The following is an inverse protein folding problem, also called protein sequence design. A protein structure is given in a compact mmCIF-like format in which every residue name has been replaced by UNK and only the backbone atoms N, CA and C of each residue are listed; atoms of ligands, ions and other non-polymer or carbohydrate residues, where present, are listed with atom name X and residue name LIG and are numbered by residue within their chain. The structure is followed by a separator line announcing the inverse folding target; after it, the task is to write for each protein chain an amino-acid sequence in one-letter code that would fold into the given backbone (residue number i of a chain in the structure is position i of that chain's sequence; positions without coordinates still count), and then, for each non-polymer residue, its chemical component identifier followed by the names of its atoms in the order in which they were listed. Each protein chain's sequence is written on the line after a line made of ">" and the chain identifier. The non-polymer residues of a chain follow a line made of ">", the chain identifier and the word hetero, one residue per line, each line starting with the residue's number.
data_IF_220001459737
#
_entry.id   IF_220001459737
#
_cell.length_a   1.000
_cell.length_b   1.000
_cell.length_c   1.000
_cell.angle_alpha   90.00
_cell.angle_beta   90.00
_cell.angle_gamma   90.00
#
_symmetry.space_group_name_H-M   'P 1'
#
loop_
_entity.id
_entity.type
_entity.pdbx_description
1 polymer ?
#
# COMPACT_ATOMS: atom_id res chain seq x y z
N UNK A 1 26.17 2.57 -18.85
CA UNK A 1 25.80 0.93 -18.27
C UNK A 1 24.60 0.47 -18.18
N UNK A 2 23.53 1.47 -17.35
CA UNK A 2 22.65 1.45 -16.92
C UNK A 2 21.37 1.63 -18.25
N UNK A 3 21.63 2.68 -18.80
CA UNK A 3 20.82 2.20 -20.05
C UNK A 3 21.29 1.30 -21.11
N UNK A 4 22.38 1.15 -21.24
CA UNK A 4 22.63 -0.32 -22.07
C UNK A 4 22.04 -1.42 -21.89
N UNK A 5 21.98 -1.75 -19.94
CA UNK A 5 21.17 -2.77 -19.73
C UNK A 5 19.70 -2.85 -20.54
N UNK A 6 19.88 -1.35 -20.10
CA UNK A 6 17.80 -1.14 -20.28
C UNK A 6 17.32 -1.38 -21.69
N UNK A 7 18.74 -0.72 -22.34
CA UNK A 7 18.02 -1.11 -24.12
C UNK A 7 18.35 -2.37 -24.66
N UNK A 8 19.05 -3.54 -24.22
CA UNK A 8 19.32 -4.83 -24.04
C UNK A 8 18.42 -5.82 -23.56
N UNK A 9 17.25 -5.01 -22.57
CA UNK A 9 16.34 -5.79 -22.18
C UNK A 9 15.09 -6.75 -22.75
N UNK A 10 14.73 -7.62 -22.57
CA UNK A 10 13.60 -8.10 -23.47
C UNK A 10 12.64 -8.33 -22.10
N UNK A 11 12.96 -8.16 -20.50
CA UNK A 11 11.89 -8.48 -19.73
C UNK A 11 12.21 -7.22 -18.57
N UNK A 12 12.29 -5.79 -18.79
CA UNK A 12 12.86 -5.16 -18.12
C UNK A 12 11.55 -4.91 -17.08
N UNK A 13 11.80 -4.51 -15.71
CA UNK A 13 10.61 -4.36 -14.44
C UNK A 13 11.54 -3.29 -13.48
N UNK A 14 10.93 -2.17 -13.09
CA UNK A 14 10.75 -1.18 -12.67
C UNK A 14 10.37 -1.57 -10.81
N UNK A 15 10.83 -1.27 -10.53
CA UNK A 15 10.50 -1.20 -8.63
C UNK A 15 10.80 0.19 -8.28
N UNK A 16 9.61 1.34 -7.79
CA UNK A 16 9.32 2.37 -7.44
C UNK A 16 9.10 2.49 -5.81
N UNK A 17 10.01 3.37 -5.51
CA UNK A 17 10.23 3.37 -4.15
C UNK A 17 9.86 5.01 -3.40
N UNK A 18 9.97 5.36 -2.43
CA UNK A 18 9.94 6.65 -1.62
C UNK A 18 10.56 7.69 -2.38
N UNK A 19 11.88 7.10 -2.58
CA UNK A 19 12.72 8.11 -3.26
C UNK A 19 12.12 9.09 -4.41
N UNK A 20 11.24 8.41 -5.27
CA UNK A 20 10.79 9.10 -6.18
C UNK A 20 9.63 10.61 -6.10
N UNK A 21 9.16 10.19 -4.77
CA UNK A 21 7.97 10.79 -4.12
C UNK A 21 8.93 11.80 -3.11
N UNK A 22 10.06 11.92 -2.35
CA UNK A 22 11.19 13.06 -2.15
C UNK A 22 11.84 13.38 -2.54
N UNK A 23 11.63 13.10 -3.97
CA UNK A 23 12.66 13.76 -4.79
C UNK A 23 12.27 14.44 -5.66
N UNK A 24 10.45 14.48 -5.76
CA UNK A 24 9.31 14.99 -6.65
C UNK A 24 9.69 14.70 -7.67
N UNK A 25 10.29 13.38 -8.66
CA UNK A 25 10.51 12.96 -9.61
C UNK A 25 9.83 12.50 -10.25
N UNK A 26 8.39 12.77 -9.99
CA UNK A 26 6.86 11.81 -10.64
C UNK A 26 7.03 11.65 -12.52
N UNK A 27 7.43 13.37 -13.00
CA UNK A 27 7.10 12.59 -14.55
C UNK A 27 8.49 12.40 -15.12
N UNK A 28 9.28 12.33 -14.19
CA UNK A 28 10.67 11.91 -14.61
C UNK A 28 10.58 10.55 -14.82
N UNK A 29 9.65 10.00 -13.88
CA UNK A 29 9.62 8.39 -13.85
C UNK A 29 8.50 8.33 -14.96
N UNK A 30 7.85 8.66 -14.76
CA UNK A 30 6.68 8.67 -15.97
C UNK A 30 6.96 8.39 -17.74
N UNK A 31 8.03 9.51 -17.60
CA UNK A 31 8.92 9.78 -19.45
C UNK A 31 9.87 8.67 -19.37
N UNK A 32 10.83 8.22 -18.15
CA UNK A 32 11.82 6.89 -18.31
C UNK A 32 11.00 5.83 -18.27
N UNK A 33 9.63 5.40 -17.75
CA UNK A 33 8.69 4.02 -18.32
C UNK A 33 8.25 4.40 -19.32
N UNK A 34 7.49 5.36 -19.84
CA UNK A 34 7.01 5.30 -21.47
C UNK A 34 7.82 5.35 -22.52
N UNK A 35 9.20 5.75 -22.18
CA UNK A 35 10.05 5.80 -23.32
C UNK A 35 10.54 4.87 -23.75
N UNK A 36 11.13 3.72 -22.72
CA UNK A 36 10.98 2.09 -22.78
C UNK A 36 10.29 1.25 -22.44
N UNK A 37 9.05 1.33 -22.42
CA UNK A 37 7.44 0.61 -22.27
C UNK A 37 8.27 -0.20 -20.80
N UNK A 38 8.48 -0.05 -19.94
CA UNK A 38 9.10 -0.70 -18.90
C UNK A 38 7.82 -0.70 -17.94
N UNK A 39 7.06 -1.91 -17.75
CA UNK A 39 6.40 -2.17 -16.40
C UNK A 39 6.63 -1.98 -15.07
N UNK A 40 6.05 -1.65 -14.07
CA UNK A 40 6.73 -0.80 -13.03
C UNK A 40 5.80 -1.64 -12.05
N UNK A 41 6.21 -2.07 -10.46
CA UNK A 41 5.76 -2.25 -9.43
C UNK A 41 5.98 -0.98 -8.28
N UNK A 42 5.11 -1.11 -7.56
CA UNK A 42 5.33 -0.05 -6.23
C UNK A 42 5.32 -0.68 -4.70
N UNK A 43 6.93 -0.13 -4.20
CA UNK A 43 6.60 -0.22 -2.86
C UNK A 43 5.34 0.63 -1.99
N UNK A 44 4.90 0.19 -0.41
CA UNK A 44 4.21 0.47 -0.15
C UNK A 44 4.30 1.73 -0.01
N UNK A 45 5.53 2.53 0.66
CA UNK A 45 5.58 4.20 0.39
C UNK A 45 6.29 4.33 -1.08
N UNK A 46 5.91 3.85 -1.90
CA UNK A 46 5.86 4.37 -3.61
C UNK A 46 4.78 4.25 -3.78
N UNK A 47 3.75 4.49 -3.60
CA UNK A 47 1.94 3.66 -4.09
C UNK A 47 2.04 4.91 -4.64
N UNK A 48 2.03 6.17 -4.72
CA UNK A 48 1.36 7.00 -5.23
C UNK A 48 2.20 7.84 -6.21
N UNK A 49 3.76 7.08 -6.36
CA UNK A 49 4.40 7.49 -7.13
C UNK A 49 4.35 7.49 -8.86
N UNK A 50 3.00 6.99 -9.20
CA UNK A 50 2.83 6.36 -10.30
C UNK A 50 1.45 5.82 -9.83
N UNK A 51 0.70 6.77 -10.63
CA UNK A 51 -1.04 6.28 -10.92
C UNK A 51 -1.09 5.38 -10.88
N UNK A 52 -2.31 4.75 -10.01
CA UNK A 52 -3.20 3.61 -10.22
C UNK A 52 -3.46 3.00 -11.30
N UNK A 53 -4.32 3.93 -12.50
CA UNK A 53 -4.56 3.76 -13.77
C UNK A 53 -3.22 4.27 -14.93
N UNK A 54 -2.69 4.06 -14.24
CA UNK A 54 -1.25 4.57 -15.39
C UNK A 54 -1.33 2.94 -16.15
N UNK A 55 -1.18 2.51 -17.46
CA UNK A 55 -0.81 1.36 -18.30
C UNK A 55 0.29 0.48 -17.78
N UNK A 56 1.43 1.18 -17.32
CA UNK A 56 2.81 0.91 -16.91
C UNK A 56 2.75 0.11 -15.16
N UNK A 57 1.55 0.55 -14.62
CA UNK A 57 1.41 -0.03 -13.05
C UNK A 57 1.10 -1.45 -13.00
N UNK A 58 1.48 -2.16 -12.71
CA UNK A 58 1.95 -3.38 -11.85
C UNK A 58 0.93 -4.05 -10.79
N UNK A 59 0.80 -2.95 -9.77
CA UNK A 59 0.24 -3.15 -8.50
C UNK A 59 1.57 -2.87 -7.71
N UNK A 60 1.40 -3.07 -6.28
CA UNK A 60 2.36 -3.21 -4.95
C UNK A 60 3.25 -4.45 -5.41
N UNK A 61 4.31 -3.90 -4.37
CA UNK A 61 5.85 -5.05 -4.34
C UNK A 61 5.65 -5.22 -3.37
N UNK A 62 6.19 -6.79 -2.70
CA UNK A 62 6.57 -7.28 -1.43
C UNK A 62 5.66 -8.48 -0.73
N UNK A 63 5.66 -8.64 0.32
CA UNK A 63 5.04 -9.21 1.78
C UNK A 63 3.53 -9.68 1.05
N UNK A 64 3.04 -8.72 0.98
CA UNK A 64 1.42 -8.01 0.69
C UNK A 64 1.34 -7.58 -0.73
N UNK A 65 1.88 -7.73 -1.61
CA UNK A 65 1.75 -7.03 -3.11
C UNK A 65 0.73 -8.21 -3.44
N UNK A 66 1.12 -7.52 -5.11
CA UNK A 66 0.01 -7.64 -6.04
C UNK A 66 0.91 -9.27 -6.71
N UNK A 67 -0.06 -10.42 -6.99
CA UNK A 67 0.89 -11.92 -7.04
C UNK A 67 1.19 -11.56 -8.22
N UNK A 68 1.07 -10.61 -9.40
CA UNK A 68 1.62 -10.77 -10.70
C UNK A 68 2.98 -9.94 -10.78
N UNK A 69 2.86 -8.69 -9.75
CA UNK A 69 4.52 -8.17 -9.37
C UNK A 69 5.80 -9.02 -9.18
N UNK A 70 4.81 -9.96 -7.87
CA UNK A 70 6.00 -10.74 -7.03
C UNK A 70 6.32 -12.12 -7.94
N UNK A 71 5.31 -12.20 -9.11
CA UNK A 71 5.95 -13.34 -9.92
C UNK A 71 6.61 -12.68 -10.88
N UNK A 72 6.24 -11.89 -11.40
CA UNK A 72 7.21 -10.72 -12.52
C UNK A 72 8.70 -10.58 -11.96
N UNK A 73 8.93 -10.33 -10.68
CA UNK A 73 10.09 -9.93 -10.31
C UNK A 73 11.29 -11.21 -10.43
N UNK A 74 10.66 -12.37 -10.24
CA UNK A 74 11.37 -13.51 -10.54
C UNK A 74 11.69 -14.20 -12.16
N UNK A 75 11.01 -13.56 -12.68
CA UNK A 75 10.73 -13.90 -14.44
C UNK A 75 11.49 -12.31 -15.14
N UNK A 76 11.85 -11.48 -14.69
CA UNK A 76 12.58 -10.21 -15.41
C UNK A 76 14.03 -10.25 -15.45
N UNK A 77 14.82 -10.29 -16.92
CA UNK A 77 16.44 -10.16 -17.19
C UNK A 77 17.02 -8.61 -16.25
N UNK A 78 16.37 -7.61 -16.34
CA UNK A 78 16.82 -6.53 -16.15
C UNK A 78 15.79 -5.94 -14.37
N UNK A 79 16.23 -5.88 -13.29
CA UNK A 79 15.40 -5.29 -12.67
C UNK A 79 16.07 -3.59 -12.32
N UNK A 80 15.10 -2.68 -11.87
CA UNK A 80 15.57 -1.04 -12.02
C UNK A 80 15.20 -1.25 -10.70
N UNK A 81 15.55 -0.70 -9.30
CA UNK A 81 15.25 -0.45 -8.04
C UNK A 81 15.38 0.97 -8.43
N UNK A 82 14.15 1.72 -8.09
CA UNK A 82 14.22 3.39 -7.97
C UNK A 82 13.97 4.20 -6.77
N UNK A 83 14.95 4.52 -6.14
CA UNK A 83 14.55 5.06 -5.14
C UNK A 83 13.91 4.09 -4.03
N UNK A 84 14.63 2.78 -3.54
CA UNK A 84 13.86 1.91 -2.94
C UNK A 84 14.90 1.08 -1.97
N UNK A 85 14.96 0.73 -0.78
CA UNK A 85 15.32 0.11 -0.36
C UNK A 85 14.80 -1.33 -0.73
N UNK A 86 16.11 -2.26 -0.37
CA UNK A 86 15.98 -3.98 -0.30
C UNK A 86 15.43 -4.54 1.10
N UNK A 87 14.40 -3.98 1.15
CA UNK A 87 13.57 -4.32 2.76
C UNK A 87 13.41 -5.52 2.97
N UNK A 88 13.35 -6.18 3.96
CA UNK A 88 12.77 -7.81 4.01
C UNK A 88 11.47 -7.94 3.69
N UNK A 89 10.74 -7.02 3.99
CA UNK A 89 9.12 -7.03 3.13
C UNK A 89 9.17 -7.15 1.77
N UNK A 90 10.23 -6.80 1.15
CA UNK A 90 9.70 -6.49 -0.59
C UNK A 90 11.09 -8.00 -1.00
N UNK A 91 11.86 -7.69 -0.02
CA UNK A 91 12.65 -9.42 -0.54
C UNK A 91 12.68 -10.68 -0.21
N UNK A 92 11.54 -10.94 0.72
CA UNK A 92 11.35 -11.98 1.73
C UNK A 92 12.82 -12.56 1.97
N UNK A 93 13.49 -13.62 1.03
CA UNK A 93 15.03 -14.11 1.26
C UNK A 93 15.47 -13.92 0.41
N UNK A 94 16.70 -12.43 0.84
CA UNK A 94 17.62 -12.51 -0.37
C UNK A 94 18.11 -13.00 -1.72
N UNK A 95 18.65 -14.27 -0.89
CA UNK A 95 19.50 -15.08 -2.00
C UNK A 95 18.71 -15.59 -3.08
N UNK A 96 17.36 -15.44 -2.68
CA UNK A 96 16.38 -15.91 -3.85
C UNK A 96 15.37 -14.90 -4.66
N UNK A 97 16.10 -13.73 -4.47
CA UNK A 97 15.28 -12.69 -4.87
C UNK A 97 15.88 -12.10 -5.99
N UNK A 98 15.18 -12.34 -7.05
CA UNK A 98 15.49 -12.10 -8.70
C UNK A 98 16.98 -12.46 -9.27
N UNK A 99 17.40 -14.06 -8.85
CA UNK A 99 18.55 -14.28 -8.82
C UNK A 99 18.98 -14.33 -10.55
N UNK A 100 17.95 -14.17 -11.30
CA UNK A 100 18.39 -14.46 -12.73
C UNK A 100 18.45 -12.88 -13.58
N UNK A 101 18.23 -11.69 -12.45
CA UNK A 101 18.10 -10.59 -12.94
C UNK A 101 19.18 -9.77 -13.38
N UNK A 102 19.94 -9.36 -14.14
CA UNK A 102 20.53 -7.80 -14.09
C UNK A 102 20.19 -7.08 -12.71
N UNK A 103 21.14 -6.58 -11.92
CA UNK A 103 20.09 -5.56 -11.01
C UNK A 103 21.23 -3.72 -11.67
N UNK A 104 20.01 -3.02 -11.53
CA UNK A 104 20.21 -1.64 -11.41
C UNK A 104 19.87 -1.12 -10.16
N UNK A 105 20.57 -0.62 -9.41
CA UNK A 105 19.96 0.60 -8.13
C UNK A 105 20.18 1.75 -8.35
N UNK A 106 18.91 2.67 -8.53
CA UNK A 106 19.24 4.07 -8.18
C UNK A 106 18.53 4.25 -6.72
N UNK A 107 19.29 5.00 -6.02
CA UNK A 107 19.45 5.52 -4.93
C UNK A 107 20.36 6.73 -4.21
N UNK A 108 19.67 7.79 -3.78
CA UNK A 108 20.82 8.78 -3.37
C UNK A 108 21.86 8.39 -2.12
N UNK A 109 21.32 7.58 -0.70
CA UNK A 109 22.20 7.27 -0.39
C UNK A 109 23.25 5.69 -0.73
N UNK A 110 24.34 6.30 -0.78
CA UNK A 110 25.46 5.14 -0.99
C UNK A 110 25.18 3.84 -0.41
N UNK A 111 24.87 4.11 0.67
CA UNK A 111 25.13 2.99 1.89
C UNK A 111 24.03 2.25 1.84
N UNK A 112 23.16 2.43 1.04
CA UNK A 112 21.98 1.77 0.52
C UNK A 112 22.50 0.77 -0.65
N UNK A 113 23.61 0.88 -1.44
CA UNK A 113 24.20 -0.16 -2.29
C UNK A 113 24.93 -0.70 -2.11
N UNK A 114 24.78 -2.28 -2.50
CA UNK A 114 24.70 -3.48 -2.10
C UNK A 114 24.85 -4.20 -1.05
N UNK A 115 23.96 -3.56 -0.26
CA UNK A 115 23.56 -3.65 1.26
C UNK A 115 22.73 -4.91 1.51
N UNK A 116 21.73 -5.18 0.84
CA UNK A 116 20.90 -6.51 0.68
C UNK A 116 21.26 -7.22 -0.44
N UNK A 117 20.89 -6.22 -1.59
CA UNK A 117 20.63 -7.08 -3.00
C UNK A 117 22.09 -6.61 -3.58
N UNK A 118 23.02 -7.62 -4.42
CA UNK A 118 24.33 -7.39 -5.09
C UNK A 118 23.80 -6.43 -6.54
N UNK A 119 24.22 -5.46 -6.38
CA UNK A 119 23.77 -4.60 -7.83
C UNK A 119 24.87 -4.79 -8.90
N UNK A 120 24.41 -5.06 -9.83
CA UNK A 120 25.48 -4.97 -11.31
C UNK A 120 25.61 -3.40 -11.73
N UNK A 121 24.85 -2.70 -11.69
CA UNK A 121 24.79 -1.32 -11.90
C UNK A 121 24.55 0.24 -10.90
N UNK A 122 25.26 0.33 -10.09
CA UNK A 122 24.99 1.74 -9.20
C UNK A 122 24.27 2.62 -9.67
N UNK A 123 23.81 3.59 -9.12
CA UNK A 123 23.57 4.84 -9.67
C UNK A 123 22.97 5.67 -8.55
N UNK A 124 24.31 6.85 -8.14
CA UNK A 124 24.18 6.92 -6.98
C UNK A 124 24.11 8.98 -6.93
N UNK A 125 22.28 9.11 -6.45
CA UNK A 125 21.81 10.30 -7.04
C UNK A 125 20.38 10.57 -6.56
N UNK A 126 20.25 11.76 -6.60
CA UNK A 126 18.66 12.19 -6.63
C UNK A 126 17.76 11.69 -8.12
N UNK A 127 17.25 11.21 -7.96
CA UNK A 127 16.02 10.56 -9.12
C UNK A 127 15.38 11.53 -10.15
N UNK A 128 14.77 12.82 -9.38
CA UNK A 128 15.02 13.92 -9.68
C UNK A 128 16.09 14.30 -11.28
N UNK A 129 17.58 13.96 -10.46
CA UNK A 129 18.32 13.95 -11.80
C UNK A 129 19.19 12.81 -12.36
N UNK A 130 19.01 11.74 -11.66
CA UNK A 130 19.50 10.14 -12.15
C UNK A 130 18.31 9.62 -13.47
N UNK A 131 17.16 9.86 -13.99
CA UNK A 131 15.95 9.48 -14.46
C UNK A 131 16.31 10.54 -15.85
N UNK A 132 16.19 11.66 -16.02
CA UNK A 132 16.35 12.40 -17.11
C UNK A 132 17.39 11.94 -17.90
N UNK A 133 19.01 11.63 -16.82
CA UNK A 133 20.35 11.13 -17.50
C UNK A 133 20.06 10.08 -17.98
N UNK A 134 19.38 9.21 -17.41
CA UNK A 134 19.42 7.37 -17.92
C UNK A 134 18.61 7.49 -19.35
N UNK A 135 17.07 8.33 -19.10
CA UNK A 135 15.95 8.35 -19.76
C UNK A 135 16.19 8.97 -21.26
N UNK A 136 17.71 10.13 -21.58
CA UNK A 136 18.30 10.40 -22.96
C UNK A 136 19.16 9.58 -23.72
N UNK A 137 19.20 8.48 -22.81
CA UNK A 137 20.30 7.47 -23.85
C UNK A 137 19.74 6.33 -24.02
N UNK A 138 18.27 6.01 -23.21
CA UNK A 138 17.42 5.43 -23.27
C UNK A 138 16.76 5.31 -25.42
N UNK A 139 16.59 4.02 -26.16
CA UNK A 139 16.17 3.79 -26.88
C UNK A 139 14.51 4.08 -26.90
N UNK A 140 13.69 4.22 -27.84
CA UNK A 140 11.93 3.63 -27.94
C UNK A 140 11.72 2.46 -27.56
N UNK A 141 11.70 1.73 -27.06
CA UNK A 141 11.25 0.22 -26.93
C UNK A 141 9.64 -0.06 -26.82
N UNK A 142 9.04 -1.29 -26.88
CA UNK A 142 7.99 -1.66 -26.76
C UNK A 142 7.93 -3.11 -26.06
N UNK A 143 7.68 -3.41 -24.76
CA UNK A 143 8.21 -4.63 -24.60
C UNK A 143 6.12 -5.38 -24.29
N UNK A 144 5.60 -5.22 -25.13
CA UNK A 144 4.24 -5.32 -25.17
C UNK A 144 3.96 -7.18 -24.64
N UNK A 145 4.47 -8.16 -25.09
CA UNK A 145 4.32 -9.65 -24.55
C UNK A 145 4.88 -9.36 -22.84
N UNK A 146 5.90 -9.06 -23.03
CA UNK A 146 6.18 -8.96 -21.75
C UNK A 146 4.87 -8.39 -20.33
N UNK A 147 4.41 -7.31 -20.82
CA UNK A 147 3.46 -6.59 -20.26
C UNK A 147 1.86 -7.56 -20.40
N UNK A 148 1.80 -8.27 -20.93
CA UNK A 148 0.62 -8.65 -21.79
C UNK A 148 0.97 -10.18 -20.56
N UNK A 149 2.00 -10.72 -20.46
CA UNK A 149 2.55 -11.85 -19.55
C UNK A 149 2.09 -11.71 -17.91
N UNK A 150 1.77 -10.13 -17.57
CA UNK A 150 1.09 -9.85 -15.99
C UNK A 150 -0.44 -10.37 -15.90
N UNK A 151 -1.31 -10.37 -16.72
CA UNK A 151 -2.26 -10.57 -16.70
C UNK A 151 -2.86 -12.08 -16.47
N UNK A 152 -2.13 -13.24 -16.10
CA UNK A 152 -2.51 -14.63 -16.27
C UNK A 152 -2.71 -14.57 -14.55
N UNK A 153 -1.46 -13.74 -14.46
CA UNK A 153 -1.28 -13.80 -12.82
C UNK A 153 -2.53 -12.83 -12.27
N UNK A 154 -2.77 -11.48 -12.53
CA UNK A 154 -3.33 -10.08 -12.48
C UNK A 154 -5.15 -11.46 -12.24
N UNK A 155 -5.46 -12.05 -13.53
CA UNK A 155 -6.61 -12.83 -13.19
C UNK A 155 -6.86 -13.99 -11.67
N UNK A 156 -5.56 -14.65 -12.26
CA UNK A 156 -5.62 -15.66 -10.75
C UNK A 156 -6.00 -14.63 -9.32
N UNK A 157 -5.31 -13.54 -8.99
CA UNK A 157 -5.47 -12.77 -7.89
C UNK A 157 -6.85 -12.32 -8.04
N UNK A 158 -7.38 -11.84 -9.05
CA UNK A 158 -8.74 -10.79 -9.13
C UNK A 158 -10.04 -11.94 -8.56
N UNK A 159 -9.97 -13.28 -9.47
CA UNK A 159 -10.41 -14.22 -9.22
C UNK A 159 -10.71 -15.14 -7.74
N UNK A 160 -9.51 -15.43 -6.89
CA UNK A 160 -9.16 -15.97 -5.90
C UNK A 160 -9.14 -14.83 -4.60
N UNK A 161 -8.85 -13.71 -4.71
CA UNK A 161 -8.96 -13.02 -3.25
C UNK A 161 -9.45 -11.83 -3.76
N UNK A 162 -9.26 -10.69 -5.30
CA UNK A 162 -9.80 -9.08 -5.38
C UNK A 162 -11.34 -8.89 -4.93
N UNK A 163 -11.99 -10.37 -5.89
CA UNK A 163 -13.22 -10.29 -6.24
C UNK A 163 -14.11 -10.40 -4.90
N UNK A 164 -13.85 -11.03 -3.87
CA UNK A 164 -13.98 -12.06 -2.42
C UNK A 164 -13.67 -10.69 -1.54
N UNK A 165 -12.70 -9.90 -1.96
CA UNK A 165 -12.29 -8.57 -0.51
C UNK A 165 -13.37 -7.68 -0.92
N UNK A 166 -13.60 -6.96 -1.94
CA UNK A 166 -14.10 -5.93 -2.59
C UNK A 166 -15.63 -6.05 -2.95
N UNK A 167 -16.04 -7.23 -3.31
CA UNK A 167 -17.42 -7.35 -4.05
C UNK A 167 -18.15 -8.43 -2.86
N UNK A 168 -17.96 -9.15 -2.14
CA UNK A 168 -18.56 -10.27 -1.16
C UNK A 168 -20.13 -9.85 -1.52
N UNK A 169 -20.72 -10.99 -1.86
CA UNK A 169 -22.40 -10.69 -1.46
C UNK A 169 -23.07 -11.21 -0.27
N UNK A 170 -22.22 -11.76 0.82
CA UNK A 170 -23.15 -12.63 2.07
C UNK A 170 -21.87 -12.13 2.76
N UNK A 171 -22.29 -12.49 4.41
CA UNK A 171 -21.27 -12.48 5.60
C UNK A 171 -21.40 -11.15 5.95
N UNK A 172 -20.47 -10.66 7.20
CA UNK A 172 -20.36 -9.51 7.31
C UNK A 172 -19.35 -8.68 6.22
N UNK A 173 -18.77 -7.48 7.39
CA UNK A 173 -18.19 -6.90 6.18
C UNK A 173 -16.97 -7.27 6.07
N UNK A 174 -15.95 -6.73 4.99
CA UNK A 174 -14.94 -6.89 4.85
C UNK A 174 -14.16 -5.44 5.28
N UNK A 175 -12.72 -5.42 5.13
CA UNK A 175 -11.85 -4.31 5.12
C UNK A 175 -11.49 -3.71 3.69
N UNK A 176 -11.40 -4.88 2.93
CA UNK A 176 -11.27 -4.36 1.30
C UNK A 176 -12.80 -3.87 0.27
N UNK A 177 -13.73 -4.18 0.78
CA UNK A 177 -15.24 -3.94 0.48
C UNK A 177 -15.23 -2.00 0.68
N UNK A 178 -14.93 -1.91 2.41
CA UNK A 178 -15.00 -0.68 2.92
C UNK A 178 -13.61 0.25 2.35
N UNK A 179 -13.01 -0.25 2.19
CA UNK A 179 -11.79 0.87 1.58
C UNK A 179 -11.86 0.86 0.25
N UNK A 180 -12.55 0.06 -0.51
CA UNK A 180 -13.21 0.15 -2.00
C UNK A 180 -14.32 1.26 -2.20
N UNK A 181 -15.00 1.08 -1.63
CA UNK A 181 -16.10 2.48 -1.27
C UNK A 181 -15.56 3.22 -0.97
N UNK A 182 -14.44 3.56 -0.03
CA UNK A 182 -13.99 4.85 0.47
C UNK A 182 -13.79 5.71 -0.25
N UNK A 183 -12.38 5.04 -1.23
CA UNK A 183 -11.56 5.60 -2.50
C UNK A 183 -12.07 5.74 -3.68
N UNK A 184 -13.42 5.06 -4.45
CA UNK A 184 -14.79 5.57 -5.09
C UNK A 184 -14.98 6.68 -4.48
N UNK A 185 -16.12 6.93 -3.06
CA UNK A 185 -16.57 8.13 -2.84
C UNK A 185 -15.97 9.31 -3.15
N UNK A 186 -14.39 9.51 -2.84
CA UNK A 186 -13.21 10.33 -2.74
C UNK A 186 -12.73 10.71 -4.31
N UNK A 187 -13.12 9.69 -5.33
CA UNK A 187 -12.80 9.45 -6.70
C UNK A 187 -11.45 9.51 -7.12
N UNK A 188 -10.84 8.65 -6.53
CA UNK A 188 -8.84 8.65 -6.06
C UNK A 188 -8.66 9.29 -5.97
N UNK A 189 -8.96 10.64 -5.38
CA UNK A 189 -8.25 12.06 -5.15
C UNK A 189 -7.72 11.99 -3.76
N UNK A 190 -8.03 11.16 -2.85
CA UNK A 190 -7.61 11.72 -1.30
C UNK A 190 -6.39 11.74 -0.92
N UNK A 191 -5.81 11.55 0.11
CA UNK A 191 -5.00 11.35 0.90
C UNK A 191 -5.60 10.17 1.78
N UNK A 192 -4.51 9.28 1.75
CA UNK A 192 -4.74 7.80 2.30
C UNK A 192 -3.76 7.92 3.70
N UNK A 193 -4.30 8.23 4.90
CA UNK A 193 -3.38 8.11 5.57
C UNK A 193 -3.55 6.47 6.34
N UNK A 194 -2.76 5.70 6.95
CA UNK A 194 -3.50 4.58 7.44
C UNK A 194 -2.29 4.27 8.78
N UNK A 195 -2.75 3.71 9.33
CA UNK A 195 -2.47 2.92 11.31
C UNK A 195 -1.13 1.80 10.61
N UNK A 196 -0.93 0.91 11.34
CA UNK A 196 -0.36 -0.12 11.06
C UNK A 196 -1.07 -1.56 11.57
N UNK A 197 -1.14 -2.30 10.77
CA UNK A 197 -1.81 -3.76 11.17
C UNK A 197 -2.22 -3.81 9.72
N UNK A 198 -3.44 -4.81 9.64
CA UNK A 198 -4.37 -5.57 8.77
C UNK A 198 -4.90 -4.12 7.88
N UNK A 199 -5.42 -3.26 8.83
CA UNK A 199 -6.04 -1.90 8.05
C UNK A 199 -5.25 -1.09 7.20
N UNK A 200 -3.51 -1.20 7.52
CA UNK A 200 -2.17 -0.70 6.30
C UNK A 200 -2.34 -1.88 5.31
N UNK A 201 -2.27 -2.91 5.95
CA UNK A 201 -2.24 -3.95 4.46
C UNK A 201 -3.23 -3.91 3.07
N UNK A 202 -4.02 -3.80 3.98
CA UNK A 202 -5.57 -3.62 2.59
C UNK A 202 -5.55 -2.13 2.12
N UNK A 203 -6.23 -1.33 3.10
CA UNK A 203 -5.89 -0.04 3.12
C UNK A 203 -5.26 0.43 1.61
N UNK A 204 -4.04 0.04 1.79
CA UNK A 204 -2.87 0.39 0.55
C UNK A 204 -3.08 -0.31 -0.67
N UNK A 205 -3.47 -1.87 -0.33
CA UNK A 205 -3.76 -2.76 -1.70
C UNK A 205 -4.94 -2.17 -2.15
N UNK A 206 -6.00 -1.62 -1.84
CA UNK A 206 -7.31 -1.38 -2.57
C UNK A 206 -7.39 0.31 -2.75
N UNK A 207 -6.88 1.29 -1.85
CA UNK A 207 -6.81 2.50 -2.28
C UNK A 207 -6.90 3.10 -3.61
N UNK A 208 -6.96 3.80 -4.31
CA UNK A 208 -6.53 3.92 -5.20
C UNK A 208 -5.89 5.40 -5.36
N UNK A 209 -4.64 5.54 -6.24
CA UNK A 209 -4.35 6.83 -6.06
C UNK A 209 -4.07 7.53 -7.60
N UNK A 210 -4.84 8.13 -8.34
CA UNK A 210 -4.67 9.15 -9.03
C UNK A 210 -3.53 10.21 -8.86
N UNK A 211 -3.69 11.18 -7.91
CA UNK A 211 -2.22 12.27 -7.36
C UNK A 211 -1.46 11.74 -6.72
N UNK A 212 -0.57 12.29 -7.10
CA UNK A 212 0.67 11.93 -6.20
C UNK A 212 1.05 12.54 -5.03
N UNK A 213 1.92 12.36 -3.86
CA UNK A 213 1.81 12.38 -1.87
C UNK A 213 0.22 12.30 -1.86
N UNK A 214 0.20 11.13 -2.06
CA UNK A 214 -1.27 10.74 -1.30
C UNK A 214 -1.11 9.52 -0.49
N UNK A 215 0.06 8.94 0.02
CA UNK A 215 -0.40 8.11 0.93
C UNK A 215 0.52 8.20 2.29
N UNK A 216 0.44 8.57 3.18
CA UNK A 216 1.05 8.32 4.91
C UNK A 216 0.92 7.49 5.46
N UNK A 217 2.55 6.88 5.87
CA UNK A 217 2.11 5.64 6.33
C UNK A 217 3.39 5.26 7.28
N UNK A 218 3.64 4.17 8.41
CA UNK A 218 4.47 4.01 9.15
C UNK A 218 5.22 2.95 8.39
N UNK A 219 5.75 2.97 7.53
CA UNK A 219 6.18 2.36 6.41
C UNK A 219 7.54 2.24 7.18
N UNK A 220 8.44 2.44 8.02
CA UNK A 220 9.57 1.63 8.16
C UNK A 220 9.55 1.51 9.48
N UNK A 221 9.32 1.84 10.68
CA UNK A 221 9.17 1.15 12.10
C UNK A 221 7.71 0.12 12.34
N UNK A 222 6.77 0.85 11.21
CA UNK A 222 5.53 0.24 11.63
C UNK A 222 4.71 0.15 13.14
N UNK A 223 4.83 1.55 13.50
CA UNK A 223 4.15 1.97 14.95
C UNK A 223 3.08 1.80 14.61
N UNK A 224 1.99 1.39 15.13
CA UNK A 224 0.68 1.10 15.62
C UNK A 224 0.31 2.91 16.64
N UNK A 225 -0.80 3.23 16.43
CA UNK A 225 -1.28 5.05 16.72
C UNK A 225 -0.67 6.08 16.21
N UNK A 226 -0.05 5.62 14.62
CA UNK A 226 0.93 6.73 14.06
C UNK A 226 -0.58 7.37 13.26
N UNK A 227 -1.93 6.77 12.99
CA UNK A 227 -2.39 7.22 11.61
C UNK A 227 -3.36 8.40 12.51
N UNK A 228 -3.76 8.42 13.57
CA UNK A 228 -4.40 9.98 13.64
C UNK A 228 -3.79 11.04 14.08
N UNK A 229 -2.61 11.11 15.05
CA UNK A 229 -1.80 12.12 14.68
C UNK A 229 -0.92 12.47 13.52
N UNK A 230 -0.90 11.77 12.34
CA UNK A 230 -0.42 11.94 10.88
C UNK A 230 -1.48 12.09 9.78
N UNK A 231 -2.90 12.02 10.11
CA UNK A 231 -4.06 12.55 9.56
C UNK A 231 -4.09 13.99 10.10
N UNK A 232 -3.95 14.37 11.10
CA UNK A 232 -3.94 16.20 11.70
C UNK A 232 -2.90 16.45 10.88
N UNK A 233 -1.67 16.07 10.73
CA UNK A 233 -0.62 16.76 10.34
C UNK A 233 -0.45 16.96 8.44
N UNK A 234 -1.19 15.65 8.07
CA UNK A 234 -1.92 15.51 6.28
C UNK A 234 -3.00 16.63 6.08
N UNK A 235 -4.18 16.97 7.27
CA UNK A 235 -4.82 18.21 6.72
C UNK A 235 -4.14 19.60 6.79
N UNK A 236 -3.34 20.11 7.47
CA UNK A 236 -2.52 21.43 7.69
C UNK A 236 -1.98 21.40 6.20
N UNK A 237 -1.18 20.06 5.78
CA UNK A 237 -0.28 19.04 4.59
C UNK A 237 -0.87 19.84 2.91
N UNK A 238 -1.72 18.95 3.69
CA UNK A 238 -2.83 18.94 2.12
C UNK A 238 -3.99 19.65 2.26
N UNK A 239 -4.10 21.40 2.54
CA UNK A 239 -5.44 21.85 3.51
C UNK A 239 -6.97 21.36 1.53
N UNK A 240 -6.54 21.06 0.61
CA UNK A 240 -7.51 21.59 0.11
C UNK A 240 -7.64 19.96 -0.93
N UNK A 241 -7.39 18.98 -0.05
CA UNK A 241 -7.13 17.42 -0.63
C UNK A 241 -8.42 16.98 0.71
N UNK A 242 -9.67 15.89 0.63
CA UNK A 242 -9.66 14.90 1.44
C UNK A 242 -8.78 14.18 2.00
N UNK A 243 -8.78 14.35 3.61
CA UNK A 243 -7.88 13.21 4.25
C UNK A 243 -8.79 11.93 4.44
N UNK A 244 -8.44 10.97 4.38
CA UNK A 244 -9.01 10.01 4.72
C UNK A 244 -7.99 8.58 5.85
N UNK A 245 -8.36 8.69 7.08
CA UNK A 245 -7.19 7.72 7.95
C UNK A 245 -8.15 6.63 8.50
N UNK A 246 -7.57 5.58 7.92
CA UNK A 246 -7.74 4.02 8.36
C UNK A 246 -7.00 3.78 9.37
N UNK A 247 -8.10 2.60 10.55
CA UNK A 247 -7.31 2.42 11.30
C UNK A 247 -7.98 0.99 11.92
N UNK A 248 -7.14 0.16 13.09
CA UNK A 248 -7.69 -0.94 13.69
C UNK A 248 -8.13 -0.10 15.05
N UNK A 249 -9.29 -0.84 15.41
CA UNK A 249 -9.45 -0.60 16.54
C UNK A 249 -8.31 -0.41 17.66
N UNK A 250 -7.08 -1.23 17.88
CA UNK A 250 -6.13 -1.13 18.42
C UNK A 250 -5.44 -0.09 18.45
N UNK A 251 -5.05 0.57 17.32
CA UNK A 251 -4.70 1.39 16.78
C UNK A 251 -5.04 2.70 17.04
N UNK A 252 -6.23 2.95 16.72
CA UNK A 252 -7.27 4.10 17.20
C UNK A 252 -6.83 4.58 18.66
N UNK A 253 -7.39 3.64 19.34
CA UNK A 253 -7.17 3.94 21.08
C UNK A 253 -5.51 3.95 21.76
N UNK A 254 -4.44 3.58 20.96
CA UNK A 254 -3.03 3.85 21.06
C UNK A 254 -3.17 5.50 21.39
N UNK A 255 -3.39 6.37 20.25
CA UNK A 255 -3.55 8.01 20.03
C UNK A 255 -4.81 8.48 20.36
N UNK A 256 -5.82 7.81 20.99
CA UNK A 256 -7.23 8.50 21.35
C UNK A 256 -7.45 10.02 21.33
N UNK A 257 -6.36 10.40 22.87
CA UNK A 257 -6.42 11.39 23.15
C UNK A 257 -6.34 13.04 21.65
N UNK A 258 -5.60 12.42 20.63
CA UNK A 258 -5.83 13.23 19.56
C UNK A 258 -7.01 13.38 18.65
N UNK A 259 -8.21 12.91 19.31
CA UNK A 259 -9.39 13.83 18.88
C UNK A 259 -9.91 14.95 19.65
N UNK A 260 -8.75 15.61 20.79
CA UNK A 260 -8.99 16.63 21.47
C UNK A 260 -7.99 17.97 20.38
N UNK A 261 -7.21 16.93 19.97
CA UNK A 261 -6.37 18.21 18.73
C UNK A 261 -7.57 18.29 17.63
N UNK A 262 -7.88 17.25 17.30
CA UNK A 262 -8.94 17.46 16.43
C UNK A 262 -10.24 18.51 16.59
N UNK A 263 -10.48 18.39 17.80
CA UNK A 263 -11.92 19.15 18.51
C UNK A 263 -11.21 20.39 18.18
N UNK A 264 -10.09 20.82 18.61
CA UNK A 264 -9.53 22.25 19.27
C UNK A 264 -9.34 23.02 17.81
N UNK A 265 -8.52 21.86 16.78
CA UNK A 265 -7.93 22.86 15.35
C UNK A 265 -9.42 22.14 14.18
N UNK A 266 -10.15 22.05 14.72
CA UNK A 266 -11.52 21.39 13.31
C UNK A 266 -10.75 20.42 12.27
N UNK A 267 -10.00 20.26 12.58
CA UNK A 267 -9.15 19.03 11.46
C UNK A 267 -10.12 18.49 11.04
N UNK A 268 -9.99 18.22 9.44
CA UNK A 268 -11.33 17.77 8.75
C UNK A 268 -10.93 16.07 8.28
N UNK A 269 -10.25 15.41 9.19
CA UNK A 269 -10.01 14.10 9.32
C UNK A 269 -11.35 13.53 8.69
N UNK A 270 -11.45 12.34 7.94
CA UNK A 270 -12.50 11.17 7.44
C UNK A 270 -11.74 10.18 8.44
N UNK A 271 -12.12 10.06 9.23
CA UNK A 271 -11.33 8.53 10.29
C UNK A 271 -12.46 7.79 10.12
N UNK A 272 -11.83 6.65 9.73
CA UNK A 272 -12.44 5.17 9.04
C UNK A 272 -12.25 4.00 10.09
N UNK A 273 -12.69 3.67 11.22
CA UNK A 273 -12.26 2.59 12.07
C UNK A 273 -12.81 1.51 11.51
N UNK A 274 -12.10 0.59 11.69
CA UNK A 274 -12.42 -1.21 10.93
C UNK A 274 -12.06 -1.71 12.49
N UNK A 275 -13.31 -1.90 12.66
CA UNK A 275 -13.69 -2.93 13.94
C UNK A 275 -13.80 -4.58 13.90
N UNK A 276 -13.00 -4.77 14.59
CA UNK A 276 -12.60 -6.83 14.45
C UNK A 276 -12.76 -7.43 15.90
N UNK A 277 -12.68 -6.07 16.81
CA UNK A 277 -12.25 -6.91 18.18
C UNK A 277 -10.93 -7.63 18.52
N UNK A 278 -10.08 -7.37 17.41
CA UNK A 278 -9.08 -7.72 17.31
C UNK A 278 -7.69 -6.95 17.12
N UNK A 279 -6.70 -7.38 17.89
CA UNK A 279 -5.68 -6.71 17.37
C UNK A 279 -4.89 -7.68 16.08
N UNK A 280 -5.61 -8.04 15.23
CA UNK A 280 -5.84 -8.77 13.75
C UNK A 280 -4.50 -9.25 13.20
N UNK A 281 -4.00 -8.73 12.80
CA UNK A 281 -2.27 -8.80 12.17
C UNK A 281 -1.68 -9.49 13.40
N UNK A 282 -1.96 -9.74 15.02
CA UNK A 282 -1.09 -10.59 15.91
C UNK A 282 -1.75 -11.84 15.83
N UNK A 283 -3.23 -11.84 15.57
CA UNK A 283 -3.99 -12.61 15.25
C UNK A 283 -3.48 -13.69 14.58
N UNK A 284 -3.66 -13.02 13.35
CA UNK A 284 -3.28 -13.66 12.13
C UNK A 284 -1.66 -14.68 11.98
N UNK A 285 -0.91 -13.98 12.83
CA UNK A 285 0.43 -14.17 13.41
C UNK A 285 0.15 -15.96 13.94
N UNK A 286 -0.35 -15.73 14.87
CA UNK A 286 -0.86 -16.96 16.11
C UNK A 286 -1.43 -18.15 15.55
N UNK A 287 -2.21 -17.67 14.50
CA UNK A 287 -2.67 -18.82 13.55
C UNK A 287 -1.96 -19.36 12.78
N UNK A 288 -0.91 -18.75 11.94
CA UNK A 288 0.12 -19.53 11.88
C UNK A 288 1.09 -20.15 11.85
N UNK A 289 1.50 -19.70 12.80
CA UNK A 289 2.92 -19.71 13.54
C UNK A 289 2.80 -20.59 14.99
N UNK A 290 1.59 -20.27 15.78
CA UNK A 290 1.12 -21.22 17.30
C UNK A 290 -0.08 -21.88 17.06
N UNK A 291 -0.62 -22.14 15.79
CA UNK A 291 -1.42 -23.22 15.75
C UNK A 291 -2.96 -22.63 16.32
N UNK A 292 -3.44 -21.37 15.97
CA UNK A 292 -3.91 -20.84 16.78
C UNK A 292 -4.42 -20.58 18.37
N UNK A 293 -3.06 -20.44 18.77
CA UNK A 293 -3.27 -20.28 20.55
C UNK A 293 -3.28 -19.05 20.32
N UNK A 294 -4.47 -18.55 20.54
CA UNK A 294 -4.49 -17.25 20.60
C UNK A 294 -4.26 -16.36 22.14
N UNK A 295 -3.42 -15.38 22.11
CA UNK A 295 -3.24 -14.87 23.38
C UNK A 295 -3.22 -13.00 23.75
N UNK A 296 -4.02 -12.59 24.39
CA UNK A 296 -4.35 -11.39 24.29
C UNK A 296 -4.12 -10.41 23.58
N UNK A 297 -5.16 -11.08 22.30
CA UNK A 297 -5.41 -10.69 20.77
C UNK A 297 -6.75 -10.00 20.60
N UNK A 298 -7.47 -10.65 21.25
CA UNK A 298 -9.08 -10.36 21.48
C UNK A 298 -9.16 -8.43 22.51
N UNK A 299 -9.91 -8.08 21.77
CA UNK A 299 -10.34 -6.75 22.36
C UNK A 299 -11.74 -6.63 22.91
N UNK A 300 -11.65 -5.82 24.13
CA UNK A 300 -12.97 -5.45 24.42
C UNK A 300 -13.07 -3.89 24.29
N UNK A 301 -13.55 -3.12 23.24
CA UNK A 301 -13.36 -2.31 22.56
C UNK A 301 -14.64 -0.77 23.64
N UNK A 302 -14.51 0.27 23.29
CA UNK A 302 -14.79 1.19 23.96
C UNK A 302 -16.20 1.47 23.44
N UNK A 303 -17.21 2.54 23.90
CA UNK A 303 -18.40 2.93 22.88
C UNK A 303 -17.82 3.94 22.22
N UNK A 304 -17.83 3.75 20.86
CA UNK A 304 -16.89 5.26 20.10
C UNK A 304 -17.42 6.20 19.94
N UNK A 305 -19.65 5.71 19.84
CA UNK A 305 -20.48 6.66 19.95
C UNK A 305 -19.99 7.30 20.69
N UNK A 306 -19.57 7.20 22.02
CA UNK A 306 -19.71 8.28 23.09
C UNK A 306 -18.50 8.51 23.51
N UNK A 307 -17.49 8.68 22.69
CA UNK A 307 -16.30 9.04 22.73
C UNK A 307 -16.37 9.97 21.67
N UNK A 308 -17.38 9.85 20.48
CA UNK A 308 -16.92 10.97 19.57
C UNK A 308 -17.59 11.85 19.78
N UNK A 309 -18.82 11.81 20.43
CA UNK A 309 -20.22 12.43 21.35
C UNK A 309 -19.43 13.71 22.26
N UNK A 310 -18.48 12.91 23.03
CA UNK A 310 -17.67 13.67 23.64
C UNK A 310 -16.62 14.76 23.57
N UNK A 311 -15.81 14.40 22.20
CA UNK A 311 -15.51 15.41 21.27
C UNK A 311 -15.70 16.07 20.37
N UNK A 312 -17.01 16.36 20.68
CA UNK A 312 -18.48 16.79 19.60
C UNK A 312 -18.19 16.38 17.92
N UNK A 313 -17.58 15.10 17.82
CA UNK A 313 -17.35 14.67 16.33
C UNK A 313 -18.46 13.66 15.96
N UNK A 314 -18.77 14.26 14.43
CA UNK A 314 -20.19 13.09 13.98
C UNK A 314 -19.87 11.98 13.76
N UNK A 315 -20.55 11.10 14.07
CA UNK A 315 -20.13 9.70 14.01
C UNK A 315 -21.26 8.79 13.24
N UNK A 316 -20.99 7.46 12.75
CA UNK A 316 -21.56 6.38 12.70
C UNK A 316 -21.27 5.51 12.84
N UNK A 317 -22.00 4.06 12.66
CA UNK A 317 -21.48 3.08 12.72
C UNK A 317 -22.17 2.06 11.34
N UNK A 318 -21.35 1.36 10.49
CA UNK A 318 -21.94 0.28 9.60
C UNK A 318 -21.76 -1.02 10.04
N UNK A 319 -22.87 -1.18 10.16
CA UNK A 319 -23.08 -2.89 10.48
C UNK A 319 -23.22 -3.81 9.13
N UNK A 320 -24.46 -3.29 8.59
CA UNK A 320 -25.16 -3.61 7.57
C UNK A 320 -24.33 -3.50 5.94
N UNK A 321 -23.99 -4.62 5.73
CA UNK A 321 -22.82 -3.99 3.81
C UNK A 321 -23.96 -3.10 3.04
N UNK A 322 -25.66 -3.23 3.32
CA UNK A 322 -26.65 -2.05 2.54
C UNK A 322 -26.49 -0.73 3.04
N UNK A 323 -25.74 -0.38 3.97
CA UNK A 323 -25.78 1.38 4.46
C UNK A 323 -24.16 1.69 4.00
N UNK A 324 -23.23 0.87 4.21
CA UNK A 324 -22.02 1.25 3.35
C UNK A 324 -21.85 2.47 3.15
N UNK A 325 -21.80 2.21 1.41
CA UNK A 325 -22.39 3.43 0.49
C UNK A 325 -22.88 4.76 0.75
N UNK A 326 -24.19 4.83 1.30
CA UNK A 326 -24.52 6.00 2.13
C UNK A 326 -23.91 6.33 3.33
N UNK A 327 -23.47 5.92 4.11
CA UNK A 327 -22.91 6.24 5.13
C UNK A 327 -21.59 6.81 4.74
N UNK A 328 -20.90 6.04 3.64
CA UNK A 328 -19.70 6.74 3.28
C UNK A 328 -19.64 7.86 2.74
N UNK A 329 -20.69 8.36 1.97
CA UNK A 329 -20.96 9.40 0.90
C UNK A 329 -21.42 10.48 2.03
N UNK A 330 -22.68 10.46 3.07
CA UNK A 330 -22.54 11.30 3.95
C UNK A 330 -20.82 11.91 5.05
N UNK A 331 -20.61 11.02 5.13
CA UNK A 331 -19.26 11.06 5.86
C UNK A 331 -18.13 11.94 5.12
N UNK A 332 -17.64 11.56 3.63
CA UNK A 332 -17.22 12.31 2.63
C UNK A 332 -17.84 13.84 2.79
N UNK A 333 -18.94 14.02 2.19
CA UNK A 333 -19.86 15.32 2.36
C UNK A 333 -20.00 15.93 3.22
N UNK A 334 -20.18 15.74 4.62
CA UNK A 334 -20.07 16.36 5.86
C UNK A 334 -18.39 17.05 5.74
N UNK A 335 -18.83 18.81 6.25
CA UNK A 335 -17.59 19.55 6.44
C UNK A 335 -17.18 18.74 8.22
N UNK A 336 -15.80 19.22 8.50
CA UNK A 336 -15.20 18.90 9.18
C UNK A 336 -14.90 17.56 9.77
N UNK A 337 -14.25 16.77 10.81
CA UNK A 337 -13.94 15.80 11.46
C UNK A 337 -14.95 15.15 10.95
N UNK A 338 -15.01 13.16 11.28
CA UNK A 338 -15.84 12.29 10.95
C UNK A 338 -15.52 11.34 11.59
N UNK A 339 -16.09 10.03 12.33
CA UNK A 339 -15.63 8.82 12.92
C UNK A 339 -17.05 8.00 12.06
N UNK A 340 -16.37 6.97 11.38
CA UNK A 340 -17.34 6.25 10.51
C UNK A 340 -16.17 4.83 11.24
N UNK A 341 -17.09 4.19 12.14
CA UNK A 341 -17.11 2.66 12.66
C UNK A 341 -17.65 1.66 11.59
N UNK A 342 -17.21 0.82 11.06
CA UNK A 342 -17.28 -0.23 10.32
C UNK A 342 -17.26 -1.65 11.38
N UNK A 343 -17.69 -2.43 11.56
CA UNK A 343 -18.36 -3.23 11.83
C UNK A 343 -17.81 -4.37 11.10
N UNK A 344 -16.14 -4.62 11.20
CA UNK A 344 -16.14 -5.82 9.91
C UNK A 344 -15.67 -7.34 10.67
N UNK A 345 -15.74 -8.04 9.93
CA UNK A 345 -15.58 -9.62 10.38
C UNK A 345 -13.98 -9.49 11.12
N UNK A 346 -14.03 -10.25 12.13
CA UNK A 346 -13.47 -10.83 13.35
C UNK A 346 -12.29 -11.39 12.58
N UNK A 347 -12.35 -12.62 12.15
CA UNK A 347 -11.23 -13.52 11.63
C UNK A 347 -11.25 -13.41 10.59
N UNK A 348 -10.51 -12.03 9.74
CA UNK A 348 -10.22 -11.85 8.12
C UNK A 348 -8.72 -11.88 8.28
N UNK A 349 -8.17 -12.67 7.26
CA UNK A 349 -6.98 -13.10 7.05
C UNK A 349 -6.55 -12.21 5.54
N UNK A 350 -5.66 -11.49 5.76
CA UNK A 350 -4.49 -10.78 4.54
C UNK A 350 -3.83 -11.72 3.98
N UNK A 351 -5.00 -11.70 2.49
CA UNK A 351 -3.55 -12.54 1.43
C UNK A 351 -4.21 -11.39 -0.04
N UNK A 352 -3.05 -11.65 -1.27
CA UNK A 352 -2.13 -12.62 -1.11
C UNK A 352 -0.97 -12.07 0.00
N UNK A 353 -0.30 -13.46 0.50
CA UNK A 353 0.75 -13.23 1.66
C UNK A 353 2.00 -14.29 1.42
N UNK A 354 3.17 -13.50 1.19
CA UNK A 354 4.48 -13.85 1.71
C UNK A 354 4.91 -14.72 2.49
N UNK A 355 4.83 -15.85 3.28
CA UNK A 355 5.34 -15.92 4.55
C UNK A 355 6.66 -15.89 4.62
N UNK A 356 7.33 -15.82 6.13
CA UNK A 356 8.58 -15.80 6.17
C UNK A 356 9.45 -16.91 5.91
N UNK A 357 11.02 -16.50 5.44
CA UNK A 357 11.44 -17.52 4.66
C UNK A 357 11.29 -18.31 3.70
N UNK A 358 10.11 -17.65 2.53
CA UNK A 358 9.61 -17.70 1.22
C UNK A 358 10.03 -16.84 0.51
N UNK A 359 10.52 -17.60 -0.96
CA UNK A 359 10.75 -16.96 -1.70
C UNK A 359 9.45 -15.68 -2.32
N UNK A 360 9.19 -14.49 -2.99
CA UNK A 360 8.15 -13.59 -3.32
C UNK A 360 7.39 -14.39 -4.25
N UNK A 361 7.83 -15.48 -5.13
CA UNK A 361 7.32 -16.34 -6.37
C UNK A 361 6.38 -17.13 -5.28
N UNK A 362 6.49 -17.59 -3.84
CA UNK A 362 6.24 -18.50 -2.81
C UNK A 362 4.71 -18.13 -2.24
N UNK A 363 4.21 -16.70 -2.99
CA UNK A 363 3.31 -16.07 -2.84
C UNK A 363 1.90 -16.94 -2.54
N UNK A 364 1.28 -16.48 -1.26
CA UNK A 364 -0.12 -17.36 -1.50
C UNK A 364 -1.25 -16.96 -1.48
N UNK A 365 -2.27 -17.15 -2.17
CA UNK A 365 -3.51 -16.51 -2.38
C UNK A 365 -4.60 -17.05 -1.15
N UNK A 366 -4.25 -17.98 -0.84
CA UNK A 366 -5.07 -18.75 0.24
C UNK A 366 -4.49 -19.18 0.96
N UNK A 367 -4.63 -19.15 2.56
CA UNK A 367 -3.73 -19.52 3.72
C UNK A 367 -4.46 -20.71 4.28
N UNK A 368 -3.96 -21.75 3.96
CA UNK A 368 -4.53 -23.18 4.95
C UNK A 368 -3.66 -23.27 6.31
N UNK A 369 -4.83 -23.39 7.38
CA UNK A 369 -4.02 -23.69 8.36
C UNK A 369 -3.76 -25.20 9.40
#
# INVERSE_FOLDING_TARGET
>A
EAAELINKAKKPFALVGHGVELGGAHNELIEFLEKADIPAGRTLLGLSALPSNHPLNMGMLGMHGSYATNMKTQECDVLIAIGMRFSDRITGVPSKYAPQAKIIHLDIDKAEIDKVIKTDVAVVGDCKQSLPAITRLLNKNVHREWRDSFEEYRQQEQEKVIEKDIHPTEGPLLMGEVTNVVTEATHNEAVLVNDVGQNQMISSRYFKFTKKLSIVTSGGFGTMGFGLPAAIGATFGAPDRTICCFFGDGGFQMNIQELGTIMEQQAPVKMILLNNNYLGNVRQWQDLMFGGRHSFTHMMNPHYAEIAKAYGIPYDVVIDRKDLQAKVEKMISTKGPYLLECAIKENEDIVPMTLPGKSVDEMQLELNY
#
